data_IF_738498116422
#
_entry.id   IF_738498116422
#
_cell.length_a   1.000
_cell.length_b   1.000
_cell.length_c   1.000
_cell.angle_alpha   90.00
_cell.angle_beta   90.00
_cell.angle_gamma   90.00
#
_symmetry.space_group_name_H-M   'P 1'
#
loop_
_entity.id
_entity.type
_entity.pdbx_description
1 polymer ?
#
# COMPACT_ATOMS: atom_id res chain seq x y z
N UNK A 1 -5.89 -20.79 -24.88
CA UNK A 1 -5.92 -20.11 -23.28
C UNK A 1 -5.68 -18.40 -23.57
N UNK A 2 -5.84 -17.88 -23.15
CA UNK A 2 -5.53 -16.27 -23.10
C UNK A 2 -4.39 -15.97 -21.85
N UNK A 3 -4.00 -16.82 -21.40
CA UNK A 3 -2.69 -16.31 -20.56
C UNK A 3 -1.50 -17.12 -21.37
N UNK A 4 -0.82 -16.15 -21.45
CA UNK A 4 0.65 -16.47 -21.85
C UNK A 4 1.79 -16.08 -20.79
N UNK A 5 2.77 -16.64 -21.19
CA UNK A 5 4.33 -16.82 -19.57
C UNK A 5 5.09 -15.61 -20.75
N UNK A 6 5.49 -14.54 -19.74
CA UNK A 6 7.14 -14.38 -20.46
C UNK A 6 8.27 -14.52 -19.19
N UNK A 7 9.16 -14.56 -19.37
CA UNK A 7 10.12 -15.23 -18.87
C UNK A 7 11.83 -13.87 -19.12
N UNK A 8 12.46 -13.47 -18.09
CA UNK A 8 13.50 -13.05 -18.48
C UNK A 8 14.21 -13.49 -18.91
N UNK A 9 15.99 -13.37 -19.75
CA UNK A 9 16.95 -14.07 -20.43
C UNK A 9 17.58 -14.49 -19.26
N UNK A 10 18.08 -15.64 -19.29
CA UNK A 10 19.06 -16.18 -17.72
C UNK A 10 18.74 -16.69 -16.45
N UNK A 11 17.04 -17.16 -16.59
CA UNK A 11 15.91 -17.73 -16.22
C UNK A 11 16.04 -19.01 -16.32
N UNK A 12 15.92 -20.04 -15.59
CA UNK A 12 15.94 -21.66 -16.45
C UNK A 12 14.14 -21.49 -16.72
N UNK A 13 14.42 -22.18 -17.93
CA UNK A 13 13.04 -22.00 -18.70
C UNK A 13 12.16 -23.41 -17.77
N UNK A 14 10.80 -22.57 -16.82
CA UNK A 14 10.11 -23.24 -16.90
C UNK A 14 8.70 -23.84 -17.60
N UNK A 15 8.40 -24.91 -17.82
CA UNK A 15 6.69 -25.04 -17.77
C UNK A 15 6.16 -24.73 -16.91
N UNK A 16 5.29 -23.59 -17.24
CA UNK A 16 4.12 -23.24 -16.64
C UNK A 16 3.16 -23.85 -16.85
N UNK A 17 2.12 -24.61 -16.18
CA UNK A 17 0.85 -25.25 -16.28
C UNK A 17 -0.51 -24.60 -15.47
N UNK A 18 -1.24 -24.27 -16.38
CA UNK A 18 -2.36 -23.40 -15.57
C UNK A 18 -3.64 -24.53 -16.16
N UNK A 19 -4.68 -25.16 -15.47
CA UNK A 19 -5.32 -26.43 -15.92
C UNK A 19 -5.16 -27.23 -16.30
N UNK A 20 -3.90 -27.60 -16.44
CA UNK A 20 -3.16 -28.94 -16.99
C UNK A 20 -2.99 -28.40 -18.63
N UNK A 21 -2.86 -27.24 -18.76
CA UNK A 21 -2.25 -26.43 -20.19
C UNK A 21 -1.46 -26.11 -20.30
N UNK A 22 -0.04 -25.80 -20.81
CA UNK A 22 1.21 -25.66 -21.26
C UNK A 22 0.52 -24.28 -21.22
N UNK A 23 1.71 -23.10 -20.00
CA UNK A 23 1.11 -21.43 -20.96
C UNK A 23 2.10 -21.17 -22.52
N UNK A 24 1.77 -20.89 -23.00
CA UNK A 24 2.63 -19.92 -24.06
C UNK A 24 3.69 -18.78 -23.87
N UNK A 25 5.04 -19.46 -24.36
CA UNK A 25 5.95 -18.33 -23.84
C UNK A 25 5.82 -17.60 -25.19
N UNK A 26 6.16 -15.99 -24.73
CA UNK A 26 6.48 -14.74 -25.14
C UNK A 26 7.37 -13.88 -25.24
N UNK A 27 7.92 -13.46 -26.29
CA UNK A 27 8.70 -11.84 -26.33
C UNK A 27 8.29 -10.80 -25.96
N UNK A 28 6.53 -10.76 -26.50
CA UNK A 28 6.89 -9.20 -26.44
C UNK A 28 4.62 -9.53 -25.95
N UNK A 29 4.84 -8.53 -25.24
CA UNK A 29 3.34 -8.50 -24.77
C UNK A 29 2.94 -7.06 -24.75
N UNK A 30 1.64 -7.06 -25.26
CA UNK A 30 0.73 -5.90 -25.17
C UNK A 30 -0.33 -5.38 -23.84
N UNK A 31 0.51 -4.38 -22.91
CA UNK A 31 0.37 -4.76 -21.43
C UNK A 31 -0.50 -2.79 -21.36
N UNK A 32 -1.76 -2.71 -21.29
CA UNK A 32 -2.46 -1.23 -21.19
C UNK A 32 -1.65 -0.55 -22.31
N UNK A 33 -1.61 -0.63 -23.58
CA UNK A 33 -1.06 -0.36 -24.58
C UNK A 33 -0.10 0.34 -24.71
N UNK A 34 1.20 -0.11 -23.93
CA UNK A 34 2.60 -0.39 -24.02
C UNK A 34 2.99 -1.70 -24.37
N UNK A 35 3.85 -1.85 -25.24
CA UNK A 35 4.63 -3.07 -25.49
C UNK A 35 5.72 -3.01 -24.42
N UNK A 36 5.87 -4.09 -23.94
CA UNK A 36 6.50 -4.90 -23.13
C UNK A 36 7.30 -5.96 -23.44
N UNK A 37 9.21 -5.78 -23.43
CA UNK A 37 9.65 -6.32 -24.11
C UNK A 37 10.98 -6.97 -23.15
N UNK A 38 11.09 -8.35 -23.31
CA UNK A 38 12.01 -9.07 -22.23
C UNK A 38 12.94 -8.97 -22.13
N UNK A 39 14.24 -8.03 -23.19
CA UNK A 39 15.32 -7.37 -23.17
C UNK A 39 15.90 -6.59 -22.14
N UNK A 40 14.98 -5.97 -21.55
CA UNK A 40 15.13 -4.77 -20.52
C UNK A 40 14.61 -4.43 -19.49
N UNK A 41 13.13 -4.55 -20.39
CA UNK A 41 11.97 -3.24 -19.15
C UNK A 41 11.26 -3.99 -18.05
N UNK A 42 11.21 -4.95 -18.09
CA UNK A 42 10.42 -6.01 -17.00
C UNK A 42 10.11 -6.12 -16.21
N UNK A 43 11.96 -5.88 -15.49
CA UNK A 43 12.17 -5.32 -14.18
C UNK A 43 11.73 -4.05 -13.63
N UNK A 44 12.05 -3.20 -14.46
CA UNK A 44 12.23 -1.80 -14.73
C UNK A 44 10.83 -1.38 -14.27
N UNK A 45 9.71 -2.29 -15.17
CA UNK A 45 8.51 -1.89 -15.76
C UNK A 45 7.54 -2.26 -13.94
N UNK A 46 8.12 -3.50 -13.57
CA UNK A 46 7.43 -3.95 -12.49
C UNK A 46 7.73 -2.61 -11.25
N UNK A 47 8.88 -2.16 -11.27
CA UNK A 47 9.43 -1.62 -10.17
C UNK A 47 8.59 -0.11 -9.90
N UNK A 48 8.58 0.06 -11.59
CA UNK A 48 7.88 1.74 -11.67
C UNK A 48 6.02 1.40 -11.43
N UNK A 49 5.68 0.50 -11.80
CA UNK A 49 4.45 0.42 -11.48
C UNK A 49 4.10 0.13 -10.33
N UNK A 50 5.07 -0.63 -9.22
CA UNK A 50 4.75 -0.83 -8.17
C UNK A 50 5.23 0.19 -7.34
N UNK A 51 5.93 1.10 -7.55
CA UNK A 51 6.16 2.75 -7.02
C UNK A 51 5.21 3.87 -7.63
N UNK A 52 4.64 3.96 -8.85
CA UNK A 52 3.19 4.35 -8.55
C UNK A 52 1.96 3.77 -7.80
N UNK A 53 2.16 2.69 -7.84
CA UNK A 53 0.77 1.80 -7.05
C UNK A 53 1.11 2.79 -5.62
N UNK A 54 1.92 2.20 -4.99
CA UNK A 54 2.09 3.09 -3.43
C UNK A 54 2.23 4.78 -3.67
N UNK A 55 2.55 5.01 -4.67
CA UNK A 55 2.14 6.58 -4.39
C UNK A 55 0.69 6.71 -4.38
N UNK A 56 0.12 6.00 -5.42
CA UNK A 56 -1.31 6.50 -5.11
C UNK A 56 -2.15 5.82 -3.95
N UNK A 57 -1.46 5.00 -3.43
CA UNK A 57 -1.93 4.32 -2.23
C UNK A 57 -1.64 5.33 -0.87
N UNK A 58 -0.66 6.05 -1.21
CA UNK A 58 -0.42 6.88 0.05
C UNK A 58 -1.33 8.28 -0.07
N UNK A 59 -1.70 8.30 -1.19
CA UNK A 59 -2.35 9.95 -1.95
C UNK A 59 -4.07 9.48 -0.96
N UNK A 60 -4.46 8.84 -1.17
CA UNK A 60 -5.67 8.24 -0.33
C UNK A 60 -5.38 7.83 0.95
N UNK A 61 -4.67 7.23 1.45
CA UNK A 61 -4.79 6.42 2.99
C UNK A 61 -4.80 7.74 3.88
N UNK A 62 -4.82 8.96 3.72
CA UNK A 62 -5.54 9.78 4.54
C UNK A 62 -7.28 9.99 4.08
N UNK A 63 -7.82 9.19 3.17
CA UNK A 63 -8.93 9.19 3.33
C UNK A 63 -9.82 8.17 4.31
N UNK A 64 -8.64 7.12 3.73
CA UNK A 64 -9.29 5.80 4.54
C UNK A 64 -8.53 5.56 6.02
N UNK A 65 -7.89 7.00 6.42
CA UNK A 65 -7.67 7.09 7.80
C UNK A 65 -9.31 7.58 8.58
N UNK A 66 -9.31 6.31 9.79
CA UNK A 66 -10.59 6.57 10.86
C UNK A 66 -10.35 8.01 10.96
N UNK A 67 -11.09 9.58 10.80
CA UNK A 67 -11.37 10.43 11.25
C UNK A 67 -11.19 10.64 12.98
N UNK A 68 -10.05 10.72 13.38
CA UNK A 68 -9.91 10.99 15.16
C UNK A 68 -11.01 12.07 15.49
N UNK A 69 -12.09 11.71 15.56
CA UNK A 69 -12.84 13.02 16.54
C UNK A 69 -12.87 13.00 17.39
N UNK A 70 -11.66 13.57 18.06
CA UNK A 70 -11.59 14.33 19.10
C UNK A 70 -12.27 14.36 20.26
N UNK A 71 -13.31 13.66 20.85
CA UNK A 71 -14.35 13.58 22.03
C UNK A 71 -13.87 14.81 22.45
N UNK A 72 -14.74 15.96 22.52
CA UNK A 72 -14.64 17.15 23.16
C UNK A 72 -14.41 17.24 24.75
N UNK A 73 -12.71 17.97 25.14
CA UNK A 73 -12.60 17.94 26.23
C UNK A 73 -13.29 18.67 27.17
N UNK A 74 -13.94 17.46 28.34
CA UNK A 74 -15.14 18.43 28.94
C UNK A 74 -13.97 19.22 30.10
N UNK A 75 -14.42 20.56 30.21
CA UNK A 75 -14.24 21.34 30.55
C UNK A 75 -13.28 21.19 31.65
N UNK A 76 -12.45 21.59 32.18
CA UNK A 76 -11.21 21.48 33.39
C UNK A 76 -11.77 22.96 34.14
N UNK A 77 -12.53 22.50 35.30
CA UNK A 77 -12.71 23.37 36.57
C UNK A 77 -11.31 23.71 37.07
N UNK A 78 -10.45 24.72 36.49
CA UNK A 78 -9.46 25.73 37.63
C UNK A 78 -10.79 26.26 38.82
N UNK A 79 -11.05 25.54 39.74
CA UNK A 79 -11.34 26.35 41.06
C UNK A 79 -10.46 25.89 41.82
N UNK A 80 -9.38 25.74 42.68
CA UNK A 80 -8.72 26.04 43.87
C UNK A 80 -9.46 27.12 44.33
N UNK A 81 -10.56 26.96 45.32
CA UNK A 81 -10.76 28.11 46.25
C UNK A 81 -9.94 28.09 47.52
N UNK A 82 -9.16 28.34 48.04
CA UNK A 82 -8.74 28.85 49.06
C UNK A 82 -9.40 28.55 50.10
N UNK A 83 -10.33 27.51 50.95
CA UNK A 83 -10.71 28.15 52.20
C UNK A 83 -9.60 28.08 53.42
N UNK A 84 -8.85 28.94 54.25
CA UNK A 84 -8.70 29.35 55.49
C UNK A 84 -9.64 28.89 56.11
N UNK A 85 -9.18 27.92 57.46
CA UNK A 85 -10.03 27.91 58.55
C UNK A 85 -9.20 27.19 59.42
N UNK A 86 -8.14 27.72 60.00
CA UNK A 86 -7.51 27.12 61.68
C UNK A 86 -8.61 26.60 62.28
N UNK A 87 -8.82 25.55 62.96
CA UNK A 87 -9.55 24.74 64.09
C UNK A 87 -8.80 24.33 65.02
N UNK A 88 -7.57 25.04 66.08
CA UNK A 88 -6.69 24.50 66.88
C UNK A 88 -7.26 23.27 68.49
N UNK A 89 -6.79 22.74 69.47
CA UNK A 89 -6.91 22.70 69.98
C UNK A 89 -6.51 20.76 69.90
N UNK A 90 -6.19 19.92 71.11
CA UNK A 90 -4.78 20.16 72.06
C UNK A 90 -3.69 19.22 71.92
#
# INVERSE_FOLDING_TARGET
>A
MKTKVMQSDGMPKASLQVDGADLEEVNHYAYLGQELNMRHDLLSEIILRGAAGWRKFYDIIDVLKPQNIRPERPCSPLQQRSVEGNDVWM
#
